data_IF_742620706773
#
_entry.id   IF_742620706773
#
_cell.length_a   1.000
_cell.length_b   1.000
_cell.length_c   1.000
_cell.angle_alpha   90.00
_cell.angle_beta   90.00
_cell.angle_gamma   90.00
#
_symmetry.space_group_name_H-M   'P 1'
#
loop_
_entity.id
_entity.type
_entity.pdbx_description
1 polymer ?
#
# COMPACT_ATOMS: atom_id res chain seq x y z
N UNK A 1 -13.51 6.34 -3.28
CA UNK A 1 -13.33 7.33 -1.94
C UNK A 1 -13.63 6.45 -0.69
N UNK A 2 -14.95 5.84 -0.46
CA UNK A 2 -15.44 5.24 0.94
C UNK A 2 -14.67 4.11 0.90
N UNK A 3 -15.10 3.55 -0.43
CA UNK A 3 -14.14 1.67 -1.35
C UNK A 3 -12.67 1.94 -0.48
N UNK A 4 -12.22 2.52 -0.96
CA UNK A 4 -10.70 3.02 -1.05
C UNK A 4 -9.88 3.03 0.26
N UNK A 5 -10.93 3.63 1.42
CA UNK A 5 -10.12 3.95 2.59
C UNK A 5 -10.64 2.50 3.46
N UNK A 6 -11.73 2.02 2.91
CA UNK A 6 -12.03 0.66 4.00
C UNK A 6 -10.87 -0.68 3.15
N UNK A 7 -10.68 -0.49 1.71
CA UNK A 7 -9.39 -1.45 1.70
C UNK A 7 -8.18 -1.48 2.05
N UNK A 8 -8.04 -0.23 2.41
CA UNK A 8 -6.90 0.29 3.41
C UNK A 8 -6.86 -0.36 5.03
N UNK A 9 -8.05 -0.07 5.27
CA UNK A 9 -8.40 -0.81 6.58
C UNK A 9 -8.34 -2.14 6.72
N UNK A 10 -8.97 -2.92 5.66
CA UNK A 10 -9.03 -4.36 5.55
C UNK A 10 -7.81 -5.07 5.75
N UNK A 11 -6.86 -4.27 4.79
CA UNK A 11 -5.50 -4.62 4.98
C UNK A 11 -4.96 -4.94 5.48
N UNK A 12 -4.57 -3.43 6.59
CA UNK A 12 -3.94 -2.98 7.64
C UNK A 12 -4.82 -3.74 8.90
N UNK A 13 -6.10 -4.33 8.99
CA UNK A 13 -6.64 -5.36 10.00
C UNK A 13 -6.47 -6.88 9.66
N UNK A 14 -5.64 -7.18 8.49
CA UNK A 14 -5.47 -7.85 8.34
C UNK A 14 -3.89 -8.69 8.55
N UNK A 15 -3.49 -7.63 8.20
CA UNK A 15 -1.63 -7.44 8.53
C UNK A 15 -1.53 -7.28 10.04
N UNK A 16 -2.58 -6.98 11.02
CA UNK A 16 -2.46 -7.38 12.37
C UNK A 16 -2.11 -5.72 13.04
N UNK A 17 -2.61 -4.98 12.05
CA UNK A 17 -1.82 -3.55 12.15
C UNK A 17 -3.08 -2.77 12.86
N UNK A 18 -2.61 -2.43 14.42
CA UNK A 18 -3.60 -1.60 15.72
C UNK A 18 -3.42 -0.18 15.44
N UNK A 19 -4.70 0.22 14.47
CA UNK A 19 -4.56 1.42 13.68
C UNK A 19 -5.07 2.73 15.30
N UNK A 20 -5.17 2.43 16.04
CA UNK A 20 -5.87 2.97 17.33
C UNK A 20 -4.36 3.39 18.20
N UNK A 21 -3.27 2.63 18.06
CA UNK A 21 -2.35 2.45 19.06
C UNK A 21 -0.64 2.84 18.68
N UNK A 22 -0.97 3.34 17.13
CA UNK A 22 0.78 3.24 16.56
C UNK A 22 0.05 4.32 15.58
N UNK A 23 0.86 5.39 15.44
CA UNK A 23 0.51 6.39 14.00
C UNK A 23 1.21 6.01 12.73
N UNK A 24 2.23 5.14 12.53
CA UNK A 24 2.36 4.36 11.13
C UNK A 24 2.96 2.90 11.85
N UNK A 25 3.59 2.05 10.51
CA UNK A 25 3.98 0.53 10.21
C UNK A 25 4.35 0.88 9.39
N UNK A 26 6.00 -0.16 9.17
CA UNK A 26 6.68 -0.42 8.40
C UNK A 26 7.09 -1.55 7.68
N UNK A 27 6.47 -2.09 6.57
CA UNK A 27 6.35 -2.85 6.69
C UNK A 27 7.30 -3.43 5.47
N UNK A 28 7.90 -4.77 4.69
CA UNK A 28 8.62 -5.38 3.62
C UNK A 28 6.94 -5.59 3.12
N UNK A 29 7.29 -5.31 1.69
CA UNK A 29 6.87 -6.16 0.97
C UNK A 29 7.10 -6.18 -0.88
N UNK A 30 6.51 -7.22 -1.33
CA UNK A 30 6.63 -7.26 -3.28
C UNK A 30 5.78 -6.55 -3.63
N UNK A 31 6.65 -5.79 -4.72
CA UNK A 31 5.74 -4.53 -5.64
C UNK A 31 5.94 -5.27 -6.93
N UNK A 32 4.63 -5.63 -7.46
CA UNK A 32 4.20 -5.89 -8.71
C UNK A 32 3.79 -4.91 -10.10
N UNK A 33 4.44 -4.30 -10.82
CA UNK A 33 3.32 -3.73 -11.87
C UNK A 33 2.29 -4.42 -12.61
N UNK A 34 1.47 -3.97 -12.68
CA UNK A 34 0.14 -4.51 -13.69
C UNK A 34 0.47 -4.20 -15.15
N UNK A 35 1.12 -3.25 -15.20
CA UNK A 35 1.14 -2.57 -16.86
C UNK A 35 2.35 -2.91 -17.52
N UNK A 36 3.49 -3.18 -16.90
CA UNK A 36 5.03 -3.20 -17.17
C UNK A 36 5.91 -4.78 -16.63
N UNK A 37 6.85 -5.21 -16.71
CA UNK A 37 7.05 -6.45 -16.18
C UNK A 37 7.93 -5.40 -15.28
N UNK A 38 7.71 -4.84 -14.42
CA UNK A 38 8.41 -4.31 -13.32
C UNK A 38 8.19 -4.58 -11.88
N UNK A 39 8.69 -5.28 -11.48
CA UNK A 39 8.53 -6.23 -10.39
C UNK A 39 9.86 -5.87 -8.95
N UNK A 40 9.38 -6.18 -7.47
CA UNK A 40 10.82 -6.22 -6.41
C UNK A 40 10.25 -5.75 -5.43
N UNK A 41 11.16 -5.83 -4.12
CA UNK A 41 10.91 -5.42 -3.10
C UNK A 41 10.93 -4.30 -2.81
N UNK A 42 10.25 -4.14 -1.79
CA UNK A 42 10.21 -2.35 -1.21
C UNK A 42 9.69 -1.97 0.25
N UNK A 43 9.69 -0.91 1.03
CA UNK A 43 9.61 -0.42 2.23
C UNK A 43 8.26 -0.14 2.21
N UNK A 44 7.05 -0.66 2.67
CA UNK A 44 5.37 0.18 2.87
C UNK A 44 5.33 0.73 4.47
N UNK A 45 5.39 2.13 4.44
CA UNK A 45 5.02 2.60 5.46
C UNK A 45 3.11 2.85 5.26
N UNK A 46 2.68 2.09 6.38
CA UNK A 46 1.35 2.05 6.70
C UNK A 46 0.72 3.24 7.06
N UNK A 47 0.41 4.67 7.41
CA UNK A 47 0.12 5.45 8.41
C UNK A 47 -1.36 5.41 8.06
N UNK A 48 -1.71 5.15 9.37
CA UNK A 48 -3.46 4.71 10.40
C UNK A 48 -4.08 5.85 10.30
N UNK A 49 -3.77 6.87 10.01
CA UNK A 49 -4.49 8.23 9.86
C UNK A 49 -5.55 9.02 10.71
N UNK A 50 -5.51 8.33 12.52
CA UNK A 50 -5.85 8.67 13.44
C UNK A 50 -6.14 10.41 13.49
N UNK A 51 -5.55 11.23 13.39
CA UNK A 51 -5.52 12.88 12.97
C UNK A 51 -5.66 13.42 11.22
N UNK A 52 -5.70 12.30 10.48
CA UNK A 52 -6.01 13.04 9.37
C UNK A 52 -7.06 13.07 8.52
N UNK A 53 -7.72 13.99 8.06
CA UNK A 53 -8.90 13.94 7.32
C UNK A 53 -9.28 13.37 5.93
N UNK A 54 -7.97 12.93 5.59
CA UNK A 54 -8.11 11.95 4.76
C UNK A 54 -8.35 10.01 5.09
N UNK A 55 -8.05 10.31 5.98
CA UNK A 55 -7.86 8.41 6.93
C UNK A 55 -6.72 7.98 6.50
N UNK A 56 -6.12 6.90 6.39
CA UNK A 56 -5.65 5.88 6.19
C UNK A 56 -4.84 6.35 4.57
N UNK A 57 -3.06 6.24 5.01
CA UNK A 57 -2.57 6.19 3.01
C UNK A 57 -1.24 5.01 3.51
N UNK A 58 -0.31 5.23 2.59
CA UNK A 58 0.69 4.64 2.38
C UNK A 58 2.18 5.41 1.89
N UNK A 59 2.89 5.51 2.09
CA UNK A 59 4.49 5.76 1.52
C UNK A 59 5.07 4.40 1.23
N UNK A 60 5.97 4.38 0.35
CA UNK A 60 6.96 3.47 -0.37
C UNK A 60 7.88 3.78 -0.33
N UNK A 61 9.03 3.53 -0.12
CA UNK A 61 10.60 4.28 -0.55
C UNK A 61 10.80 4.85 -1.54
N UNK A 62 11.61 5.13 -2.12
CA UNK A 62 12.48 5.53 -3.61
C UNK A 62 12.78 4.90 -3.97
N UNK A 63 12.59 3.75 -3.58
CA UNK A 63 12.58 2.28 -4.84
C UNK A 63 11.63 2.12 -5.88
N UNK A 64 10.78 2.69 -5.91
CA UNK A 64 8.82 3.01 -6.50
C UNK A 64 9.59 3.67 -7.42
N UNK A 65 10.35 4.52 -7.38
CA UNK A 65 10.64 5.33 -8.61
C UNK A 65 11.62 4.55 -9.88
N UNK A 66 12.20 3.65 -9.54
CA UNK A 66 12.75 3.04 -10.38
C UNK A 66 12.05 2.07 -11.22
N UNK A 67 10.37 1.47 -10.57
CA UNK A 67 9.91 0.78 -11.13
C UNK A 67 8.82 1.94 -12.61
N UNK A 68 9.02 2.87 -12.13
CA UNK A 68 8.42 3.69 -13.23
C UNK A 68 7.11 4.70 -12.38
N UNK A 69 6.95 4.84 -11.22
CA UNK A 69 5.92 5.17 -10.46
C UNK A 69 6.91 6.71 -10.16
N UNK A 70 5.96 7.81 -10.12
CA UNK A 70 6.36 8.94 -9.95
C UNK A 70 6.01 9.54 -8.66
N UNK A 71 5.16 8.96 -7.72
CA UNK A 71 5.09 9.04 -6.68
C UNK A 71 5.47 7.85 -5.29
N UNK A 72 5.62 8.74 -4.48
CA UNK A 72 6.11 7.82 -2.82
C UNK A 72 4.85 7.46 -2.15
N UNK A 73 3.99 8.82 -2.48
CA UNK A 73 2.98 9.05 -1.26
C UNK A 73 1.59 8.53 -1.99
N UNK A 74 0.77 7.57 -1.49
CA UNK A 74 -0.35 7.01 -2.10
C UNK A 74 -1.80 7.42 -1.23
N UNK A 75 -3.04 8.20 -1.35
CA UNK A 75 -3.82 8.60 -0.41
C UNK A 75 -5.02 8.49 -1.34
N UNK A 76 -5.99 7.47 -0.40
CA UNK A 76 -7.57 7.47 -1.12
C UNK A 76 -8.33 8.45 -1.81
N UNK A 77 -7.56 9.67 -1.28
CA UNK A 77 -8.67 11.08 -2.01
C UNK A 77 -7.91 11.09 -3.66
N UNK A 78 -6.33 10.57 -3.79
CA UNK A 78 -6.03 10.53 -5.15
C UNK A 78 -5.71 9.27 -5.96
N UNK A 79 -5.98 8.04 -5.24
CA UNK A 79 -5.73 6.96 -5.80
C UNK A 79 -6.51 6.23 -5.36
N UNK A 80 -7.05 5.09 -6.14
CA UNK A 80 -7.94 4.00 -5.89
C UNK A 80 -7.25 2.76 -4.94
N UNK A 81 -7.84 2.17 -4.77
CA UNK A 81 -7.32 0.79 -3.82
C UNK A 81 -8.21 -0.01 -3.51
N UNK A 82 -7.82 -1.32 -4.07
CA UNK A 82 -8.31 -2.41 -3.66
C UNK A 82 -7.91 -3.62 -2.88
N UNK A 83 -8.43 -3.91 -2.06
CA UNK A 83 -7.61 -5.03 -1.77
C UNK A 83 -8.26 -6.63 -2.05
N UNK A 84 -7.18 -8.04 -1.69
CA UNK A 84 -7.77 -8.64 -1.68
C UNK A 84 -7.23 -9.86 -0.66
N UNK A 85 -7.62 -10.47 0.20
CA UNK A 85 -7.63 -10.58 1.87
C UNK A 85 -7.53 -11.90 1.37
N UNK A 86 -7.92 -12.79 0.39
CA UNK A 86 -7.38 -14.52 0.45
C UNK A 86 -5.64 -14.53 -0.11
N UNK A 87 -5.33 -13.71 -0.30
CA UNK A 87 -4.28 -13.63 -1.39
C UNK A 87 -3.34 -12.52 -0.80
N UNK A 88 -3.59 -11.93 0.35
CA UNK A 88 -3.17 -10.38 0.89
C UNK A 88 -2.71 -9.55 0.26
N UNK A 89 -3.72 -9.08 -0.88
CA UNK A 89 -2.91 -8.49 -2.12
C UNK A 89 -3.33 -6.89 -1.80
N UNK A 90 -2.37 -5.94 -1.82
CA UNK A 90 -3.01 -4.43 -2.08
C UNK A 90 -2.95 -4.19 -3.75
N UNK A 91 -3.60 -3.47 -4.35
CA UNK A 91 -3.68 -3.16 -5.46
C UNK A 91 -3.99 -1.59 -5.47
N UNK A 92 -3.44 -0.89 -5.93
CA UNK A 92 -3.19 0.62 -6.00
C UNK A 92 -3.31 1.34 -7.73
N UNK A 93 -3.95 1.97 -7.93
CA UNK A 93 -4.56 2.59 -9.35
C UNK A 93 -4.23 3.89 -9.13
N UNK A 94 -3.62 4.84 -10.05
CA UNK A 94 -3.34 5.93 -10.20
C UNK A 94 -2.99 6.61 -11.92
N UNK A 95 -3.36 7.42 -11.94
CA UNK A 95 -3.07 8.00 -13.52
C UNK A 95 -1.50 7.70 -14.02
N UNK A 96 -1.45 6.66 -14.90
CA UNK A 96 -0.55 6.37 -15.64
C UNK A 96 0.22 5.51 -14.39
N UNK A 97 0.03 4.68 -13.89
CA UNK A 97 -0.23 3.47 -12.71
C UNK A 97 -1.14 2.98 -12.30
N UNK A 98 -0.68 1.37 -12.04
CA UNK A 98 -1.30 0.21 -11.25
C UNK A 98 -0.39 -0.89 -10.95
N UNK A 99 0.01 -1.30 -9.84
CA UNK A 99 0.49 -1.98 -9.29
C UNK A 99 -0.28 -2.65 -7.98
N UNK A 100 0.43 -3.87 -7.41
CA UNK A 100 0.13 -4.51 -6.28
C UNK A 100 0.96 -4.53 -5.47
N UNK A 101 1.14 -4.56 -3.81
CA UNK A 101 1.54 -4.76 -3.29
C UNK A 101 1.46 -6.11 -2.28
N UNK A 102 1.84 -7.16 -2.10
CA UNK A 102 1.61 -8.30 -1.47
C UNK A 102 2.87 -8.75 -0.72
N UNK A 103 2.91 -10.22 -0.20
CA UNK A 103 4.03 -10.86 0.59
C UNK A 103 4.58 -9.57 1.25
N UNK A 104 3.60 -9.56 2.54
CA UNK A 104 4.29 -8.47 3.39
C UNK A 104 4.78 -9.02 4.53
N UNK A 105 5.85 -8.82 5.24
CA UNK A 105 6.53 -9.03 6.20
C UNK A 105 7.64 -10.59 5.64
N UNK A 106 7.41 -10.44 4.70
CA UNK A 106 8.81 -12.09 3.74
C UNK A 106 9.78 -11.67 4.62
N UNK A 107 9.76 -12.85 5.91
CA UNK A 107 10.99 -13.94 5.44
C UNK A 107 11.02 -14.69 4.63
N UNK A 108 12.48 -14.38 4.15
CA UNK A 108 12.87 -15.54 2.37
C UNK A 108 12.58 -16.88 2.81
N UNK A 109 12.00 -17.39 1.58
CA UNK A 109 11.60 -18.35 1.36
C UNK A 109 13.31 -19.32 1.45
#
# INVERSE_FOLDING_TARGET
MISSIQALKECMDDLGMDRNNEAFYNIDAYYNDLTRPAQGNTVVTFFSGQHSTFGPHIILDETIRSFGVPFTEFKPKYQEFSYDSSNKRLEIQGVGYEFELGRFGLEPK
#
